data_IF_155806751845
#
_entry.id   IF_155806751845
#
_cell.length_a   1.000
_cell.length_b   1.000
_cell.length_c   1.000
_cell.angle_alpha   90.00
_cell.angle_beta   90.00
_cell.angle_gamma   90.00
#
_symmetry.space_group_name_H-M   'P 1'
#
loop_
_entity.id
_entity.type
_entity.pdbx_description
1 polymer ?
#
# COMPACT_ATOMS: atom_id res chain seq x y z
N UNK A 1 8.34 19.51 15.97
CA UNK A 1 8.29 18.07 16.14
C UNK A 1 9.71 17.71 15.36
N UNK A 2 10.89 16.74 15.46
CA UNK A 2 11.41 15.72 14.45
C UNK A 2 10.62 15.78 13.72
N UNK A 3 11.18 16.46 12.31
CA UNK A 3 10.43 15.52 10.84
C UNK A 3 10.96 14.14 11.02
N UNK A 4 9.68 13.07 11.24
CA UNK A 4 10.21 11.98 11.11
C UNK A 4 10.22 11.55 9.40
N UNK A 5 11.53 10.63 8.62
CA UNK A 5 11.96 10.87 7.61
C UNK A 5 10.81 9.58 7.06
N UNK A 6 9.84 10.08 6.47
CA UNK A 6 8.62 9.04 5.58
C UNK A 6 8.81 8.91 4.30
N UNK A 7 8.85 8.19 3.30
CA UNK A 7 8.27 7.76 1.91
C UNK A 7 6.93 7.61 2.00
N UNK A 8 5.99 8.97 1.31
CA UNK A 8 4.77 8.54 1.10
C UNK A 8 4.71 7.98 -0.64
N UNK A 9 3.35 7.33 -0.52
CA UNK A 9 3.27 6.46 -2.05
C UNK A 9 1.87 7.35 -2.43
N UNK A 10 2.36 8.34 -3.94
CA UNK A 10 1.11 8.79 -4.65
C UNK A 10 0.77 7.93 -5.60
N UNK A 11 -0.93 8.17 -5.81
CA UNK A 11 -1.14 6.52 -6.26
C UNK A 11 -2.66 7.22 -7.55
N UNK A 12 -2.29 8.68 -7.58
CA UNK A 12 -3.36 9.42 -8.52
C UNK A 12 -4.51 9.80 -8.00
N UNK A 13 -5.33 9.86 -8.97
CA UNK A 13 -6.41 10.28 -8.88
C UNK A 13 -7.78 9.10 -8.01
N UNK A 14 -7.06 8.01 -8.57
CA UNK A 14 -8.02 6.57 -7.79
C UNK A 14 -7.49 6.42 -6.92
N UNK A 15 -6.93 7.49 -6.27
CA UNK A 15 -6.47 6.61 -4.73
C UNK A 15 -7.06 5.71 -3.72
N UNK A 16 -8.14 5.70 -3.78
CA UNK A 16 -8.51 4.85 -2.96
C UNK A 16 -8.58 3.62 -2.92
N UNK A 17 -8.91 3.05 -4.19
CA UNK A 17 -8.91 1.93 -4.49
C UNK A 17 -7.53 1.30 -4.84
N UNK A 18 -7.10 1.71 -5.32
CA UNK A 18 -5.46 1.54 -5.86
C UNK A 18 -4.63 1.12 -4.27
N UNK A 19 -4.90 2.00 -3.32
CA UNK A 19 -4.24 1.91 -1.89
C UNK A 19 -5.09 0.75 -1.17
N UNK A 20 -6.28 0.36 -1.73
CA UNK A 20 -6.57 -0.66 -0.99
C UNK A 20 -5.75 -2.35 -2.07
N UNK A 21 -5.39 -2.14 -2.73
CA UNK A 21 -5.29 -3.27 -3.67
C UNK A 21 -3.82 -3.08 -3.22
N UNK A 22 -2.96 -1.87 -2.98
CA UNK A 22 -1.76 -1.65 -2.49
C UNK A 22 -1.41 -2.45 -1.09
N UNK A 23 -1.93 -1.94 0.15
CA UNK A 23 -1.94 -2.67 1.23
C UNK A 23 -2.20 -3.99 1.31
N UNK A 24 -3.06 -4.48 0.73
CA UNK A 24 -3.61 -6.07 0.33
C UNK A 24 -2.40 -6.78 -0.11
N UNK A 25 -1.70 -6.34 -1.47
CA UNK A 25 -0.75 -6.98 -2.00
C UNK A 25 0.16 -6.67 -1.19
N UNK A 26 0.57 -5.90 -0.44
CA UNK A 26 2.25 -5.90 0.19
C UNK A 26 1.78 -7.07 1.22
N UNK A 27 0.92 -6.83 2.09
CA UNK A 27 0.43 -7.88 3.45
C UNK A 27 0.88 -9.37 2.87
N UNK A 28 0.09 -9.75 1.20
CA UNK A 28 1.03 -11.25 0.73
C UNK A 28 2.09 -11.22 0.61
N UNK A 29 2.94 -10.62 0.46
CA UNK A 29 4.24 -10.38 1.01
C UNK A 29 5.40 -10.38 2.55
N UNK A 30 3.97 -10.44 3.00
CA UNK A 30 4.32 -10.26 4.60
C UNK A 30 4.67 -8.85 5.06
N UNK A 31 4.57 -7.78 4.13
CA UNK A 31 4.76 -6.36 5.04
C UNK A 31 3.36 -5.47 5.32
N UNK A 32 3.34 -5.21 6.07
CA UNK A 32 2.59 -4.17 6.83
C UNK A 32 2.84 -2.92 6.43
N UNK A 33 1.87 -2.66 5.62
CA UNK A 33 2.22 -1.10 5.15
C UNK A 33 1.19 0.05 5.24
N UNK A 34 1.62 1.31 5.10
CA UNK A 34 0.47 2.40 5.01
C UNK A 34 0.33 3.23 3.54
N UNK A 35 -0.15 4.10 2.99
CA UNK A 35 0.14 4.86 2.09
C UNK A 35 1.65 6.01 2.33
N UNK A 36 1.94 5.70 3.96
CA UNK A 36 3.02 6.38 4.43
C UNK A 36 4.05 5.34 5.22
N UNK A 37 5.34 5.14 4.17
CA UNK A 37 6.45 4.11 4.86
C UNK A 37 7.41 5.12 5.87
N UNK A 38 7.68 4.84 6.85
CA UNK A 38 8.51 5.56 8.18
C UNK A 38 9.89 4.18 7.88
N UNK A 39 10.62 5.49 7.64
CA UNK A 39 12.30 5.34 7.54
C UNK A 39 12.48 5.29 9.22
N UNK A 40 13.05 4.05 9.85
CA UNK A 40 13.85 3.35 10.83
C UNK A 40 14.90 3.60 11.26
N UNK A 41 15.69 4.40 12.00
CA UNK A 41 17.30 3.80 12.09
C UNK A 41 17.48 2.36 12.89
N UNK A 42 16.52 1.57 12.83
CA UNK A 42 16.72 0.46 13.19
C UNK A 42 16.51 -0.44 12.20
N UNK A 43 16.18 -0.06 10.85
CA UNK A 43 16.13 -1.08 9.95
C UNK A 43 17.15 -1.45 9.37
N UNK A 44 17.37 -2.73 8.99
CA UNK A 44 18.64 -3.42 8.53
C UNK A 44 18.29 -3.29 6.87
N UNK A 45 19.27 -3.45 6.31
CA UNK A 45 19.22 -3.11 4.91
C UNK A 45 18.34 -4.46 3.98
N UNK A 46 18.91 -5.89 4.48
CA UNK A 46 17.94 -6.73 4.18
C UNK A 46 16.48 -6.50 4.38
N UNK A 47 15.83 -5.93 5.05
CA UNK A 47 14.73 -5.43 4.96
C UNK A 47 14.10 -4.59 4.22
N UNK A 48 14.67 -3.31 4.02
CA UNK A 48 14.98 -2.41 2.83
C UNK A 48 14.76 -2.91 1.57
N UNK A 49 15.52 -4.19 1.25
CA UNK A 49 15.62 -4.74 -0.16
C UNK A 49 14.80 -5.74 -0.64
N UNK A 50 14.26 -6.20 0.44
CA UNK A 50 12.81 -7.38 0.30
C UNK A 50 11.45 -6.61 0.35
N UNK A 51 11.61 -5.10 0.90
CA UNK A 51 10.44 -3.94 0.54
C UNK A 51 10.28 -3.79 -0.80
N UNK A 52 11.96 -2.92 -1.04
CA UNK A 52 11.51 -2.52 -2.71
C UNK A 52 11.20 -4.13 -3.50
N UNK A 53 12.14 -4.82 -3.27
CA UNK A 53 11.72 -5.91 -4.25
C UNK A 53 9.86 -6.51 -4.05
N UNK A 54 9.31 -6.35 -3.40
CA UNK A 54 7.94 -6.70 -3.16
C UNK A 54 7.31 -4.97 -3.59
N UNK A 55 7.57 -3.85 -3.78
CA UNK A 55 7.02 -3.11 -4.20
C UNK A 55 7.17 -2.72 -5.92
N UNK A 56 8.25 -3.55 -6.46
CA UNK A 56 8.39 -3.52 -7.81
C UNK A 56 6.96 -4.45 -8.38
N UNK A 57 7.37 -5.93 -7.72
CA UNK A 57 6.04 -6.90 -8.30
C UNK A 57 4.72 -5.94 -7.93
N UNK A 58 4.35 -5.35 -6.83
CA UNK A 58 3.04 -5.09 -6.56
C UNK A 58 3.09 -3.69 -7.51
N UNK A 59 3.72 -3.07 -7.57
CA UNK A 59 3.79 -1.61 -8.82
C UNK A 59 2.93 -2.26 -9.73
N UNK A 60 4.01 -3.34 -10.65
CA UNK A 60 3.64 -4.13 -11.71
C UNK A 60 2.08 -4.68 -11.97
N UNK A 61 2.28 -5.22 -11.10
CA UNK A 61 1.10 -5.83 -11.06
C UNK A 61 -0.54 -4.48 -10.62
N UNK A 62 -0.25 -3.34 -10.17
CA UNK A 62 -1.11 -2.07 -10.12
C UNK A 62 -1.58 -1.54 -11.62
N UNK A 63 -0.34 -1.22 -12.02
CA UNK A 63 -0.26 -0.82 -13.49
C UNK A 63 -0.81 -1.74 -14.24
N UNK A 64 -1.49 -3.06 -14.72
CA UNK A 64 -1.68 -3.99 -15.67
C UNK A 64 -3.40 -3.74 -14.77
N UNK A 65 -3.43 -3.52 -13.66
CA UNK A 65 -4.70 -3.36 -13.48
C UNK A 65 -5.53 -2.04 -13.37
N UNK A 66 -5.07 -1.09 -13.46
CA UNK A 66 -5.29 0.16 -13.54
C UNK A 66 -5.41 0.60 -15.34
N UNK A 67 -4.62 0.16 -16.05
CA UNK A 67 -4.73 -0.16 -17.85
C UNK A 67 -5.77 -0.91 -18.16
N UNK A 68 -6.21 -2.02 -17.14
CA UNK A 68 -7.42 -2.98 -17.58
C UNK A 68 -8.79 -2.48 -17.50
N UNK A 69 -8.96 -1.22 -16.00
CA UNK A 69 -9.88 -0.33 -15.92
C UNK A 69 -10.57 -1.14 -15.05
N UNK A 70 -9.64 -1.69 -14.26
CA UNK A 70 -10.50 -3.13 -13.36
C UNK A 70 -10.80 -2.67 -12.00
N UNK A 71 -10.28 -1.58 -11.49
CA UNK A 71 -10.00 -1.33 -10.17
C UNK A 71 -11.18 -1.34 -9.12
N UNK A 72 -12.52 -1.07 -9.97
CA UNK A 72 -13.49 -1.49 -9.23
C UNK A 72 -14.24 -2.63 -8.98
N UNK A 73 -13.15 -3.54 -9.99
CA UNK A 73 -14.20 -5.09 -9.59
C UNK A 73 -12.84 -5.76 -8.73
N UNK A 74 -11.76 -5.00 -8.39
CA UNK A 74 -10.41 -5.65 -7.60
C UNK A 74 -10.47 -5.11 -6.12
N UNK A 75 -11.05 -3.79 -6.00
CA UNK A 75 -11.51 -3.50 -4.83
C UNK A 75 -12.13 -4.52 -4.13
N UNK A 76 -13.12 -5.20 -4.56
CA UNK A 76 -14.04 -5.88 -3.99
C UNK A 76 -14.81 -5.14 -3.30
N UNK A 77 -16.07 -5.87 -3.15
CA UNK A 77 -17.38 -5.11 -1.96
C UNK A 77 -17.22 -4.17 -0.40
N UNK A 78 -15.69 -4.74 -0.05
CA UNK A 78 -15.19 -3.95 1.06
C UNK A 78 -14.65 -3.13 1.25
N UNK A 79 -15.65 -1.88 0.79
CA UNK A 79 -15.61 -0.34 1.19
C UNK A 79 -14.56 -0.44 2.04
N UNK A 80 -13.28 0.08 2.21
CA UNK A 80 -13.12 0.75 3.64
C UNK A 80 -13.95 1.60 3.76
N UNK A 81 -14.50 1.57 5.05
CA UNK A 81 -14.74 2.32 5.79
C UNK A 81 -14.09 3.35 6.77
N UNK A 82 -14.20 4.44 6.56
CA UNK A 82 -13.54 5.32 6.87
C UNK A 82 -13.92 5.33 8.51
N UNK A 83 -12.74 5.16 9.57
CA UNK A 83 -13.01 4.93 11.02
C UNK A 83 -13.11 3.78 11.53
N UNK A 84 -13.00 3.58 13.04
CA UNK A 84 -13.43 2.52 13.65
C UNK A 84 -15.22 2.45 13.57
N UNK A 85 -15.56 1.24 13.43
CA UNK A 85 -17.29 0.52 13.57
C UNK A 85 -16.94 0.69 15.18
N UNK A 86 -17.62 0.95 16.31
CA UNK A 86 -17.63 0.52 17.70
C UNK A 86 -18.43 -0.78 17.59
N UNK A 87 -17.79 -1.83 18.59
CA UNK A 87 -18.46 -3.12 18.64
C UNK A 87 -19.88 -2.40 19.28
N UNK A 88 -20.80 -2.49 19.42
CA UNK A 88 -22.06 -2.37 19.81
C UNK A 88 -23.22 -3.90 19.83
#
# INVERSE_FOLDING_TARGET
MPSSPKLNVQLGTDFLGVKAVYIRKMLDHGLLVSSAFYLMYVQKEEYSEKFIDALDIVFENIGKIIERSRITEKTGNNRKRSGFARLT
#
